data_IF_673940510904
#
_entry.id   IF_673940510904
#
_cell.length_a   1.000
_cell.length_b   1.000
_cell.length_c   1.000
_cell.angle_alpha   90.00
_cell.angle_beta   90.00
_cell.angle_gamma   90.00
#
_symmetry.space_group_name_H-M   'P 1'
#
loop_
_entity.id
_entity.type
_entity.pdbx_description
1 polymer ?
#
# COMPACT_ATOMS: atom_id res chain seq x y z
N UNK A 1 -19.70 26.01 -22.07
CA UNK A 1 -19.73 24.93 -21.71
C UNK A 1 -19.71 24.95 -20.52
N UNK A 2 -20.58 24.34 -19.79
CA UNK A 2 -20.18 24.39 -18.39
C UNK A 2 -18.95 23.07 -17.92
N UNK A 3 -18.15 23.33 -17.52
CA UNK A 3 -17.14 22.34 -17.20
C UNK A 3 -17.71 21.02 -16.43
N UNK A 4 -17.94 20.01 -16.32
CA UNK A 4 -18.35 18.64 -15.58
C UNK A 4 -17.34 19.14 -14.42
N UNK A 5 -15.55 18.89 -14.96
CA UNK A 5 -14.76 19.20 -13.32
C UNK A 5 -14.95 20.47 -12.64
N UNK A 6 -15.50 21.52 -13.27
CA UNK A 6 -15.64 22.67 -12.44
C UNK A 6 -17.31 22.25 -11.25
N UNK A 7 -18.09 21.70 -11.86
CA UNK A 7 -19.37 20.94 -11.15
C UNK A 7 -19.11 20.18 -10.03
N UNK A 8 -17.87 19.63 -10.71
CA UNK A 8 -17.98 18.40 -9.16
C UNK A 8 -16.96 18.91 -8.58
N UNK A 9 -16.38 20.05 -8.87
CA UNK A 9 -14.93 20.47 -7.78
C UNK A 9 -16.04 21.78 -7.14
N UNK A 10 -16.93 22.69 -7.40
CA UNK A 10 -17.26 23.91 -6.98
C UNK A 10 -18.47 22.83 -5.68
N UNK A 11 -18.27 21.94 -5.34
CA UNK A 11 -18.57 21.10 -4.38
C UNK A 11 -18.26 19.75 -3.49
N UNK A 12 -17.62 20.47 -2.26
CA UNK A 12 -16.97 18.95 -1.54
C UNK A 12 -17.66 18.07 -1.48
N UNK A 13 -18.63 18.11 -1.47
CA UNK A 13 -20.06 16.60 -1.42
C UNK A 13 -19.64 15.71 -2.63
N UNK A 14 -19.59 16.26 -3.73
CA UNK A 14 -19.30 15.37 -4.90
C UNK A 14 -17.63 14.89 -5.18
N UNK A 15 -17.10 15.81 -4.69
CA UNK A 15 -15.37 15.19 -4.84
C UNK A 15 -15.20 14.01 -4.10
N UNK A 16 -15.97 14.15 -2.53
CA UNK A 16 -16.25 13.06 -1.80
C UNK A 16 -16.34 11.50 -2.48
N UNK A 17 -17.57 11.75 -2.84
CA UNK A 17 -18.10 10.43 -3.62
C UNK A 17 -17.46 10.24 -5.35
N UNK A 18 -16.73 10.65 -5.71
CA UNK A 18 -15.45 11.06 -6.78
C UNK A 18 -14.46 10.12 -5.56
N UNK A 19 -13.60 10.51 -4.90
CA UNK A 19 -13.00 9.64 -3.67
C UNK A 19 -13.63 8.51 -3.26
N UNK A 20 -14.88 8.04 -2.95
CA UNK A 20 -15.24 6.52 -2.71
C UNK A 20 -15.04 5.74 -3.56
N UNK A 21 -15.83 6.23 -4.88
CA UNK A 21 -16.08 5.66 -6.21
C UNK A 21 -14.29 5.31 -6.43
N UNK A 22 -13.58 6.19 -6.59
CA UNK A 22 -12.51 5.48 -6.90
C UNK A 22 -11.65 4.05 -6.24
N UNK A 23 -11.99 4.42 -4.87
CA UNK A 23 -11.64 3.51 -3.74
C UNK A 23 -12.13 2.02 -4.16
N UNK A 24 -13.51 2.15 -4.41
CA UNK A 24 -14.10 1.01 -4.53
C UNK A 24 -13.59 0.07 -5.77
N UNK A 25 -13.43 1.03 -7.06
CA UNK A 25 -12.84 0.27 -7.90
C UNK A 25 -11.33 -0.80 -7.91
N UNK A 26 -10.53 0.48 -6.89
CA UNK A 26 -9.39 0.20 -6.66
C UNK A 26 -9.24 -1.34 -5.86
N UNK A 27 -10.41 -1.31 -4.96
CA UNK A 27 -10.38 -2.54 -3.95
C UNK A 27 -11.10 -3.40 -4.98
N UNK A 28 -11.90 -3.19 -5.76
CA UNK A 28 -12.55 -4.55 -6.75
C UNK A 28 -11.53 -5.27 -7.61
N UNK A 29 -10.30 -4.29 -7.88
CA UNK A 29 -8.82 -4.96 -8.97
C UNK A 29 -8.18 -5.45 -8.14
N UNK A 30 -7.77 -5.07 -6.28
CA UNK A 30 -6.56 -5.22 -5.46
C UNK A 30 -7.25 -6.86 -5.48
N UNK A 31 -8.68 -6.97 -5.23
CA UNK A 31 -9.47 -8.66 -4.75
C UNK A 31 -8.97 -9.64 -5.73
N UNK A 32 -9.28 -9.02 -6.91
CA UNK A 32 -8.92 -10.31 -8.16
C UNK A 32 -7.33 -10.35 -8.26
N UNK A 33 -6.27 -9.52 -8.26
CA UNK A 33 -4.66 -9.27 -8.07
C UNK A 33 -4.76 -10.78 -6.96
N UNK A 34 -5.06 -10.05 -5.43
CA UNK A 34 -4.89 -10.85 -4.40
C UNK A 34 -5.10 -12.59 -4.52
N UNK A 35 -6.11 -12.62 -5.50
CA UNK A 35 -6.78 -14.17 -5.45
C UNK A 35 -5.94 -14.85 -6.73
N UNK A 36 -5.17 -14.00 -7.60
CA UNK A 36 -4.31 -14.40 -8.35
C UNK A 36 -3.04 -14.39 -7.92
N UNK A 37 -2.28 -14.05 -6.90
CA UNK A 37 -1.34 -13.72 -6.54
C UNK A 37 -1.26 -15.35 -5.32
N UNK A 38 -2.42 -15.26 -5.15
CA UNK A 38 -2.35 -16.22 -3.62
C UNK A 38 -1.70 -17.91 -4.61
N UNK A 39 -2.62 -18.08 -5.69
CA UNK A 39 -2.06 -19.27 -6.75
C UNK A 39 -1.04 -19.71 -7.24
N UNK A 40 -0.62 -17.82 -7.57
CA UNK A 40 0.81 -17.74 -7.89
C UNK A 40 1.66 -18.60 -6.86
N UNK A 41 1.95 -17.97 -5.64
CA UNK A 41 2.83 -18.04 -4.50
C UNK A 41 2.63 -19.71 -3.99
N UNK A 42 1.78 -20.48 -4.25
CA UNK A 42 1.16 -21.98 -3.80
C UNK A 42 2.21 -22.89 -5.10
N UNK A 43 1.74 -22.26 -5.75
CA UNK A 43 2.75 -22.75 -7.15
C UNK A 43 4.02 -22.78 -7.10
N UNK A 44 4.29 -21.39 -6.48
CA UNK A 44 6.10 -21.27 -6.20
C UNK A 44 6.86 -22.02 -4.94
N UNK A 45 5.67 -22.04 -4.15
CA UNK A 45 6.08 -22.69 -2.96
C UNK A 45 5.83 -24.18 -3.06
N UNK A 46 5.92 -24.77 -4.17
CA UNK A 46 5.68 -26.18 -4.80
C UNK A 46 6.93 -26.11 -5.38
N UNK A 47 7.49 -25.26 -6.48
CA UNK A 47 7.99 -25.05 -7.15
C UNK A 47 9.49 -25.06 -6.38
N UNK A 48 9.67 -24.03 -5.21
CA UNK A 48 10.97 -23.78 -4.48
C UNK A 48 11.15 -25.36 -3.68
N UNK A 49 10.34 -26.22 -3.51
CA UNK A 49 10.31 -27.89 -2.46
C UNK A 49 10.88 -28.87 -3.68
N UNK A 50 10.45 -28.77 -4.86
CA UNK A 50 11.19 -29.27 -5.72
C UNK A 50 12.41 -29.38 -6.64
N UNK A 51 12.87 -27.70 -6.56
CA UNK A 51 13.85 -27.04 -6.28
C UNK A 51 15.00 -27.74 -5.19
N UNK A 52 14.15 -27.36 -4.00
CA UNK A 52 15.45 -28.24 -2.66
C UNK A 52 15.39 -29.56 -2.94
N UNK A 53 14.57 -30.67 -3.66
CA UNK A 53 14.71 -31.86 -3.55
C UNK A 53 15.79 -32.25 -4.75
N UNK A 54 15.53 -31.52 -5.48
CA UNK A 54 16.49 -31.93 -7.17
C UNK A 54 18.31 -30.92 -6.07
N UNK A 55 18.10 -30.65 -5.21
CA UNK A 55 19.65 -30.08 -4.90
C UNK A 55 20.72 -29.24 -5.95
N UNK A 56 19.34 -28.09 -6.47
CA UNK A 56 19.71 -26.98 -7.13
C UNK A 56 19.83 -25.94 -5.94
N UNK A 57 21.07 -25.16 -5.92
CA UNK A 57 21.14 -24.62 -5.05
C UNK A 57 20.38 -22.85 -5.27
N UNK A 58 19.33 -23.17 -3.86
CA UNK A 58 18.45 -22.59 -3.86
C UNK A 58 19.41 -21.49 -2.82
N UNK A 59 20.39 -21.25 -2.23
CA UNK A 59 20.84 -20.13 -1.92
C UNK A 59 20.91 -18.67 -2.50
N UNK A 60 21.04 -18.52 -3.89
CA UNK A 60 20.71 -17.52 -4.76
C UNK A 60 19.49 -16.69 -4.71
N UNK A 61 18.31 -17.43 -4.74
CA UNK A 61 17.13 -17.67 -4.79
C UNK A 61 16.46 -16.65 -3.03
N UNK A 62 17.27 -17.46 -2.32
CA UNK A 62 16.65 -17.28 -0.65
C UNK A 62 17.29 -15.85 -0.71
N UNK A 63 18.96 -15.52 -1.04
CA UNK A 63 19.72 -14.52 -0.88
C UNK A 63 18.90 -13.25 -1.41
N UNK A 64 17.80 -13.52 -2.70
CA UNK A 64 17.25 -12.21 -3.28
C UNK A 64 16.00 -11.86 -2.39
N UNK A 65 15.19 -13.02 -1.77
CA UNK A 65 14.35 -12.55 -1.36
C UNK A 65 14.45 -11.96 0.15
N UNK A 66 15.36 -12.51 1.10
CA UNK A 66 15.72 -11.94 1.72
C UNK A 66 16.34 -10.04 1.89
N UNK A 67 16.41 -10.22 0.55
CA UNK A 67 16.90 -8.88 0.49
C UNK A 67 15.96 -8.18 0.09
N UNK A 68 15.01 -8.42 -0.76
CA UNK A 68 13.69 -7.74 -1.21
C UNK A 68 13.02 -7.56 -0.13
N UNK A 69 12.82 -8.67 1.11
CA UNK A 69 12.04 -8.24 2.14
C UNK A 69 12.55 -7.31 3.04
N UNK A 70 14.09 -7.03 3.15
CA UNK A 70 14.49 -6.03 3.87
C UNK A 70 14.41 -4.38 3.36
N UNK A 71 14.75 -4.41 2.17
CA UNK A 71 13.89 -3.32 1.58
C UNK A 71 12.77 -2.72 1.49
N UNK A 72 11.77 -3.84 2.06
CA UNK A 72 10.82 -3.48 2.21
C UNK A 72 10.32 -3.51 3.29
N UNK A 73 10.80 -4.00 4.59
CA UNK A 73 10.72 -3.34 6.05
C UNK A 73 11.27 -1.91 6.26
N UNK A 74 12.36 -2.31 5.62
CA UNK A 74 12.93 -0.04 5.59
C UNK A 74 11.85 0.54 5.04
N UNK A 75 11.49 0.11 3.96
CA UNK A 75 10.91 1.29 3.62
C UNK A 75 9.01 1.86 4.19
N UNK A 76 8.80 0.39 4.08
CA UNK A 76 7.70 0.57 5.75
C UNK A 76 8.28 1.12 7.34
N UNK A 77 9.08 0.77 7.29
CA UNK A 77 9.28 1.62 9.09
C UNK A 77 9.66 2.70 8.82
N UNK A 78 10.27 3.60 7.35
CA UNK A 78 10.77 4.69 6.91
C UNK A 78 9.58 5.84 6.78
N UNK A 79 8.55 4.63 6.09
CA UNK A 79 7.26 6.02 5.54
C UNK A 79 6.10 5.53 7.00
N UNK A 80 5.93 4.32 8.03
CA UNK A 80 5.55 4.64 9.22
C UNK A 80 5.57 5.40 10.42
N UNK A 81 7.08 5.98 10.37
CA UNK A 81 7.60 6.85 11.39
C UNK A 81 7.39 8.37 11.11
N UNK A 82 7.29 8.37 9.23
CA UNK A 82 7.28 9.94 8.71
C UNK A 82 5.71 10.09 9.28
N UNK A 83 4.75 9.25 8.73
CA UNK A 83 3.43 9.02 8.87
C UNK A 83 2.93 9.72 10.64
N UNK A 84 3.70 8.41 11.39
CA UNK A 84 3.26 9.36 13.24
C UNK A 84 4.05 10.35 13.30
N UNK A 85 5.35 10.83 13.18
CA UNK A 85 6.18 12.00 13.54
C UNK A 85 5.31 13.36 12.62
N UNK A 86 4.30 13.18 11.49
CA UNK A 86 3.43 14.05 10.79
C UNK A 86 2.11 14.24 11.43
N UNK A 87 1.85 13.12 11.80
CA UNK A 87 0.74 13.23 12.89
C UNK A 87 0.48 13.53 14.20
N UNK A 88 1.68 13.63 14.98
CA UNK A 88 1.89 13.62 16.30
C UNK A 88 2.22 15.47 16.14
N UNK A 89 2.91 15.87 15.36
CA UNK A 89 3.13 17.43 15.10
C UNK A 89 1.74 18.21 14.62
N UNK A 90 1.11 17.79 13.73
CA UNK A 90 -0.14 18.41 13.80
C UNK A 90 -1.13 18.27 14.67
N UNK A 91 -1.36 17.12 15.32
CA UNK A 91 -2.49 17.46 16.88
C UNK A 91 -1.17 18.28 17.89
N UNK A 92 -0.23 18.46 17.90
CA UNK A 92 0.69 19.17 18.85
C UNK A 92 0.57 20.28 18.65
N UNK A 93 0.48 20.84 17.22
CA UNK A 93 0.00 22.48 16.44
C UNK A 93 -1.16 23.20 16.76
N UNK A 94 -2.21 22.07 16.62
CA UNK A 94 -3.51 22.44 16.64
C UNK A 94 -4.11 22.09 18.03
N UNK A 95 -3.35 21.26 19.15
CA UNK A 95 -3.38 21.89 20.36
C UNK A 95 -3.18 23.23 20.81
N UNK A 96 -2.01 23.46 20.67
CA UNK A 96 -1.19 24.82 21.13
C UNK A 96 -2.06 25.96 20.39
N UNK A 97 -2.58 25.73 19.20
CA UNK A 97 -3.60 26.49 18.77
C UNK A 97 -4.92 26.98 19.44
N UNK A 98 -5.51 26.07 19.97
CA UNK A 98 -6.74 25.53 20.46
C UNK A 98 -6.91 26.02 22.23
N UNK A 99 -5.36 26.02 22.88
CA UNK A 99 -5.35 26.49 23.97
C UNK A 99 -4.59 27.82 23.99
N UNK A 100 -4.30 28.25 23.26
CA UNK A 100 -3.99 29.67 23.46
C UNK A 100 -4.53 30.77 22.98
N UNK A 101 -6.05 30.60 22.52
CA UNK A 101 -7.70 31.37 22.52
C UNK A 101 -8.85 30.93 23.34
#
# INVERSE_FOLDING_TARGET
MENIIEAITSNPVYLAIAVVLAVVIVYGLVKKIIKLALVTVSIFILYVAYLHYTGKNTAEISKQVSKSAEILKDAVSKTGEKVKDSAIKSIEKKVEEELSN
#
